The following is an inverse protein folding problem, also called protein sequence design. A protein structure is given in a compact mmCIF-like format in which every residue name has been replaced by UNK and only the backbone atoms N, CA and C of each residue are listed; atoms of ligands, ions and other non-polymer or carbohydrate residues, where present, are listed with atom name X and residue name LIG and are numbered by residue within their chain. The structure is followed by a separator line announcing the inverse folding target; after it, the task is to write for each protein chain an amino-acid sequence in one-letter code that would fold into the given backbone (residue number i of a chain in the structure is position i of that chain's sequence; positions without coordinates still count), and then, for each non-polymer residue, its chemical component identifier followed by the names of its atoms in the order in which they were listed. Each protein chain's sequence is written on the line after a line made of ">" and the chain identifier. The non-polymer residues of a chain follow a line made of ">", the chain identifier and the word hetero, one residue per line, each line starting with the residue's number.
data_IF_609838792097
#
_entry.id   IF_609838792097
#
_cell.length_a   1.000
_cell.length_b   1.000
_cell.length_c   1.000
_cell.angle_alpha   90.00
_cell.angle_beta   90.00
_cell.angle_gamma   90.00
#
_symmetry.space_group_name_H-M   'P 1'
#
loop_
_entity.id
_entity.type
_entity.pdbx_description
1 polymer ?
#
# COMPACT_ATOMS: atom_id res chain seq x y z
N UNK A 1 25.63 -74.56 -41.73
CA UNK A 1 24.56 -73.77 -40.67
C UNK A 1 25.41 -72.87 -39.54
N UNK A 2 26.56 -72.86 -39.71
CA UNK A 2 26.89 -71.95 -38.57
C UNK A 2 26.86 -70.78 -38.85
N UNK A 3 27.11 -69.79 -39.89
CA UNK A 3 27.57 -68.96 -40.62
C UNK A 3 26.09 -67.49 -40.04
N UNK A 4 24.84 -68.44 -40.42
CA UNK A 4 23.70 -67.71 -40.40
C UNK A 4 23.30 -67.29 -38.89
N UNK A 5 23.79 -67.83 -38.30
CA UNK A 5 23.51 -67.38 -36.70
C UNK A 5 24.69 -66.15 -36.33
N UNK A 6 26.13 -66.50 -36.58
CA UNK A 6 26.85 -65.56 -36.76
C UNK A 6 26.32 -64.42 -37.33
N UNK A 7 25.72 -64.15 -38.22
CA UNK A 7 25.45 -63.07 -38.93
C UNK A 7 24.34 -62.08 -38.12
N UNK A 8 23.30 -63.36 -37.70
CA UNK A 8 22.09 -62.72 -37.08
C UNK A 8 22.57 -61.25 -35.67
N UNK A 9 23.36 -62.57 -34.83
CA UNK A 9 23.71 -61.97 -33.46
C UNK A 9 24.88 -60.89 -34.11
N UNK A 10 25.48 -60.33 -34.86
CA UNK A 10 26.04 -59.23 -35.34
C UNK A 10 25.00 -58.35 -35.81
N UNK A 11 24.47 -58.11 -36.50
CA UNK A 11 23.18 -57.08 -36.53
C UNK A 11 22.20 -56.96 -35.58
N UNK A 12 21.84 -58.06 -34.90
CA UNK A 12 20.51 -58.08 -33.62
C UNK A 12 21.87 -56.53 -32.22
N UNK A 13 22.82 -56.72 -32.21
CA UNK A 13 24.54 -56.08 -31.84
C UNK A 13 24.31 -54.88 -32.10
N UNK A 14 24.70 -54.28 -33.88
CA UNK A 14 24.63 -53.04 -34.05
C UNK A 14 23.03 -52.69 -33.60
N UNK A 15 21.76 -53.34 -33.56
CA UNK A 15 20.42 -52.70 -33.89
C UNK A 15 20.23 -52.05 -32.05
N UNK A 16 20.54 -52.95 -31.18
CA UNK A 16 20.86 -52.65 -29.61
C UNK A 16 21.58 -51.41 -29.63
N UNK A 17 23.04 -51.28 -30.01
CA UNK A 17 23.64 -50.73 -29.84
C UNK A 17 23.30 -48.70 -30.45
N UNK A 18 22.90 -48.87 -31.76
CA UNK A 18 21.62 -47.77 -32.46
C UNK A 18 20.73 -47.57 -31.03
N UNK A 19 19.74 -48.41 -31.01
CA UNK A 19 18.77 -48.03 -30.26
C UNK A 19 19.05 -47.27 -28.78
N UNK A 20 19.91 -47.97 -28.00
CA UNK A 20 20.82 -47.81 -26.80
C UNK A 20 21.57 -46.02 -27.13
N UNK A 21 21.99 -45.92 -28.32
CA UNK A 21 22.69 -44.39 -28.62
C UNK A 21 20.97 -43.46 -28.76
N UNK A 22 20.18 -44.12 -29.43
CA UNK A 22 18.99 -43.14 -29.59
C UNK A 22 18.33 -42.96 -28.24
N UNK A 23 17.77 -43.71 -27.71
CA UNK A 23 17.71 -43.83 -26.27
C UNK A 23 18.46 -42.86 -24.89
N UNK A 24 19.91 -42.87 -24.97
CA UNK A 24 21.15 -42.47 -24.46
C UNK A 24 20.36 -40.81 -25.05
N UNK A 25 20.32 -40.22 -26.51
CA UNK A 25 20.41 -39.40 -27.02
C UNK A 25 19.11 -38.85 -26.39
N UNK A 26 17.94 -39.31 -26.15
CA UNK A 26 16.63 -38.58 -25.60
C UNK A 26 16.50 -38.44 -23.84
N UNK A 27 17.11 -39.36 -23.17
CA UNK A 27 17.69 -39.19 -22.17
C UNK A 27 18.57 -37.99 -21.54
N UNK A 28 19.73 -37.57 -22.09
CA UNK A 28 20.33 -36.33 -22.15
C UNK A 28 19.48 -34.69 -22.66
N UNK A 29 18.76 -35.65 -23.70
CA UNK A 29 18.07 -34.42 -23.85
C UNK A 29 16.68 -33.62 -23.23
N UNK A 30 16.22 -35.15 -22.32
CA UNK A 30 15.49 -34.68 -21.44
C UNK A 30 16.01 -34.18 -19.91
N UNK A 31 17.45 -34.56 -20.12
CA UNK A 31 17.75 -33.77 -18.89
C UNK A 31 18.33 -32.48 -18.95
N UNK A 32 18.64 -31.86 -20.44
CA UNK A 32 18.68 -30.53 -20.38
C UNK A 32 17.79 -29.74 -20.30
N UNK A 33 16.68 -30.09 -21.09
CA UNK A 33 15.26 -29.56 -20.66
C UNK A 33 14.98 -29.63 -19.21
N UNK A 34 14.82 -30.04 -18.42
CA UNK A 34 14.75 -30.43 -17.04
C UNK A 34 15.93 -29.71 -16.15
N UNK A 35 17.12 -29.33 -16.89
CA UNK A 35 17.53 -28.47 -15.98
C UNK A 35 17.81 -27.02 -16.57
N UNK A 36 17.02 -26.25 -17.82
CA UNK A 36 16.36 -25.43 -18.06
C UNK A 36 15.49 -24.96 -17.40
N UNK A 37 14.71 -26.11 -17.55
CA UNK A 37 13.12 -25.38 -16.29
C UNK A 37 13.68 -25.35 -15.01
N UNK A 38 14.09 -26.22 -14.86
CA UNK A 38 14.64 -25.77 -13.21
C UNK A 38 15.59 -24.91 -12.62
N UNK A 39 16.49 -24.64 -13.66
CA UNK A 39 17.01 -23.14 -13.78
C UNK A 39 16.59 -21.81 -13.70
N UNK A 40 15.18 -22.30 -14.26
CA UNK A 40 13.84 -20.97 -14.89
C UNK A 40 13.42 -21.24 -13.55
N UNK A 41 13.12 -21.89 -12.88
CA UNK A 41 12.25 -21.78 -11.75
C UNK A 41 13.14 -21.48 -10.77
N UNK A 42 14.21 -21.31 -10.53
CA UNK A 42 15.15 -20.77 -9.50
C UNK A 42 14.80 -19.59 -9.27
N UNK A 43 15.16 -19.00 -10.57
CA UNK A 43 15.06 -17.35 -10.79
C UNK A 43 14.13 -17.12 -10.58
N UNK A 44 12.61 -17.59 -10.93
CA UNK A 44 11.46 -17.28 -10.64
C UNK A 44 11.37 -17.07 -9.01
N UNK A 45 11.65 -18.03 -8.55
CA UNK A 45 11.59 -18.21 -6.90
C UNK A 45 11.88 -17.37 -6.50
N UNK A 46 13.61 -16.80 -6.80
CA UNK A 46 14.48 -15.82 -6.17
C UNK A 46 13.77 -14.91 -6.16
N UNK A 47 13.15 -14.13 -7.25
CA UNK A 47 12.33 -13.01 -7.73
C UNK A 47 11.34 -13.22 -6.67
N UNK A 48 10.52 -14.06 -6.28
CA UNK A 48 9.60 -14.15 -5.44
C UNK A 48 10.03 -13.76 -4.30
N UNK A 49 10.82 -14.40 -3.49
CA UNK A 49 11.28 -14.34 -2.00
C UNK A 49 11.70 -12.90 -2.36
N UNK A 50 12.39 -12.51 -2.85
CA UNK A 50 12.57 -11.17 -3.09
C UNK A 50 11.25 -9.80 -2.87
N UNK A 51 10.16 -10.06 -3.93
CA UNK A 51 9.32 -9.56 -3.90
C UNK A 51 8.48 -9.42 -2.92
N UNK A 52 9.08 -10.45 -2.01
CA UNK A 52 7.96 -10.77 -0.88
C UNK A 52 8.59 -10.31 0.38
N UNK A 53 9.89 -10.04 0.27
CA UNK A 53 10.95 -9.74 1.59
C UNK A 53 11.20 -7.87 1.55
N UNK A 54 11.22 -6.93 0.48
CA UNK A 54 11.10 -6.07 0.25
C UNK A 54 9.38 -5.39 0.24
N UNK A 55 9.23 -4.75 1.53
CA UNK A 55 8.07 -3.72 1.83
C UNK A 55 8.16 -2.22 1.19
N UNK A 56 7.26 -1.93 0.84
CA UNK A 56 6.65 -0.67 0.44
C UNK A 56 5.89 -0.10 1.15
N UNK A 57 5.95 0.84 1.41
CA UNK A 57 5.44 2.33 2.11
C UNK A 57 4.57 2.79 1.66
N UNK A 58 3.15 2.83 1.63
CA UNK A 58 2.02 3.52 1.20
C UNK A 58 1.81 4.58 1.77
N UNK A 59 2.29 5.27 2.87
CA UNK A 59 1.92 6.71 3.48
C UNK A 59 2.16 7.24 2.45
N UNK A 60 1.23 8.48 2.20
CA UNK A 60 1.44 9.91 1.65
C UNK A 60 2.30 10.65 1.86
N UNK A 61 3.32 11.14 1.45
CA UNK A 61 4.73 11.43 1.84
C UNK A 61 4.37 12.84 2.90
N UNK A 62 3.16 13.56 2.19
CA UNK A 62 2.97 15.22 2.82
C UNK A 62 2.09 14.90 3.97
N UNK A 63 1.61 13.36 4.53
CA UNK A 63 1.19 13.12 5.56
C UNK A 63 2.38 12.99 6.91
N UNK A 64 3.33 12.26 6.39
CA UNK A 64 4.76 12.35 6.94
C UNK A 64 4.96 13.60 7.84
N UNK A 65 5.49 13.40 9.58
CA UNK A 65 5.75 14.33 10.33
C UNK A 65 5.32 15.69 10.43
N UNK A 66 3.53 15.25 11.15
CA UNK A 66 2.75 15.80 12.02
C UNK A 66 3.72 16.29 13.15
N UNK A 67 3.45 17.51 13.72
CA UNK A 67 3.65 17.94 15.16
C UNK A 67 3.53 17.16 16.28
N UNK A 68 1.85 17.03 16.59
CA UNK A 68 1.81 16.22 17.03
C UNK A 68 0.01 15.44 16.93
N UNK A 69 -0.45 14.36 17.71
CA UNK A 69 -1.29 13.55 17.52
C UNK A 69 -2.45 13.29 18.93
N UNK A 70 -3.78 13.89 18.85
CA UNK A 70 -5.13 13.99 19.49
C UNK A 70 -5.72 12.60 18.98
N UNK A 71 -5.75 11.61 19.81
CA UNK A 71 -6.36 10.44 19.92
C UNK A 71 -7.79 10.30 20.47
N UNK A 72 -8.64 9.91 19.62
CA UNK A 72 -10.21 9.99 20.27
C UNK A 72 -10.61 8.35 20.00
N UNK A 73 -11.24 7.66 21.11
CA UNK A 73 -11.58 6.89 21.13
C UNK A 73 -13.01 7.01 22.02
N UNK A 74 -14.18 6.68 21.05
CA UNK A 74 -15.48 6.67 21.21
C UNK A 74 -15.92 8.27 21.73
N UNK A 75 -15.51 9.37 20.56
CA UNK A 75 -15.50 10.72 21.09
C UNK A 75 -14.55 11.30 22.68
N UNK A 76 -13.63 10.34 23.12
CA UNK A 76 -13.20 10.96 24.44
C UNK A 76 -11.91 10.90 23.96
N UNK A 77 -11.00 12.25 24.06
CA UNK A 77 -9.66 11.80 24.02
C UNK A 77 -8.49 11.13 25.17
N UNK A 78 -8.13 10.29 24.21
CA UNK A 78 -7.21 9.33 25.19
C UNK A 78 -5.92 9.65 25.20
N UNK A 79 -5.00 10.02 24.22
CA UNK A 79 -4.04 10.24 24.30
C UNK A 79 -3.23 11.45 23.48
N UNK A 80 -2.24 12.57 24.19
CA UNK A 80 -1.64 13.56 23.10
C UNK A 80 -0.53 13.10 23.03
N UNK A 81 0.11 12.72 21.79
CA UNK A 81 1.10 12.38 21.59
C UNK A 81 2.45 13.33 20.27
N UNK A 82 3.23 14.04 21.15
CA UNK A 82 4.21 14.81 20.38
C UNK A 82 5.99 14.19 20.74
N UNK A 83 6.62 14.50 19.96
CA UNK A 83 7.99 14.35 20.12
C UNK A 83 8.75 14.41 21.69
N UNK A 84 7.79 15.12 22.37
CA UNK A 84 8.58 14.94 23.95
C UNK A 84 7.77 14.26 25.05
N UNK A 85 6.73 13.30 24.12
CA UNK A 85 5.98 12.20 24.58
C UNK A 85 6.66 10.62 24.93
N UNK A 86 7.05 10.37 25.92
CA UNK A 86 7.52 8.94 26.51
C UNK A 86 6.65 8.15 25.61
N UNK A 87 5.69 8.09 24.68
CA UNK A 87 5.11 6.84 24.27
C UNK A 87 5.70 6.99 22.75
N UNK A 88 6.20 8.47 21.98
CA UNK A 88 6.25 8.98 20.57
C UNK A 88 6.59 7.90 19.85
N UNK A 89 8.10 7.14 20.55
CA UNK A 89 8.79 6.01 19.10
C UNK A 89 8.15 4.80 19.10
N UNK A 90 7.42 4.55 20.07
CA UNK A 90 6.36 3.34 20.14
C UNK A 90 4.95 3.95 19.36
N UNK A 91 4.64 5.02 19.30
CA UNK A 91 3.09 5.27 18.67
C UNK A 91 3.84 5.27 17.19
N UNK A 92 4.64 5.88 16.89
CA UNK A 92 4.87 6.48 15.57
C UNK A 92 5.57 5.08 14.70
N UNK A 93 6.15 3.82 15.73
CA UNK A 93 6.27 2.66 14.92
C UNK A 93 5.01 1.82 14.30
N UNK A 94 4.41 2.05 15.73
CA UNK A 94 2.58 1.16 15.11
C UNK A 94 2.31 2.22 14.00
N UNK A 95 2.35 3.70 14.13
CA UNK A 95 1.22 3.81 13.41
C UNK A 95 1.84 3.84 11.58
N UNK A 96 3.67 4.01 11.69
CA UNK A 96 4.33 3.47 10.23
C UNK A 96 3.99 2.01 9.83
N UNK A 97 3.94 1.40 11.10
CA UNK A 97 3.55 0.03 10.41
C UNK A 97 2.57 -0.42 9.63
N UNK A 98 1.43 0.37 9.97
CA UNK A 98 0.06 0.32 9.06
C UNK A 98 0.15 0.74 7.74
N UNK A 99 1.57 0.75 7.28
CA UNK A 99 1.68 1.36 5.89
C UNK A 99 2.28 0.29 5.50
N UNK A 100 3.00 -0.36 5.96
CA UNK A 100 3.79 -1.32 5.26
C UNK A 100 3.46 -2.64 4.94
N UNK A 101 3.14 -2.81 3.83
CA UNK A 101 3.21 -4.00 2.78
C UNK A 101 4.00 -4.69 2.04
N UNK A 102 4.49 -5.70 1.86
CA UNK A 102 5.20 -6.56 0.73
C UNK A 102 4.81 -6.13 -0.53
N UNK A 103 6.13 -5.89 -1.40
CA UNK A 103 5.54 -5.74 -2.79
C UNK A 103 4.87 -6.71 -3.59
N UNK A 104 5.01 -7.81 -3.51
CA UNK A 104 4.13 -8.85 -4.00
C UNK A 104 3.11 -8.84 -3.37
N UNK A 105 2.66 -9.13 -1.92
CA UNK A 105 1.18 -8.82 -1.44
C UNK A 105 0.34 -7.93 -2.15
N UNK A 106 1.23 -6.40 -2.37
CA UNK A 106 0.54 -4.97 -2.89
C UNK A 106 0.41 -5.24 -4.74
N UNK A 107 1.25 -6.10 -5.37
CA UNK A 107 0.81 -6.80 -6.42
C UNK A 107 -0.23 -7.40 -6.54
N UNK A 108 -0.71 -8.71 -6.07
CA UNK A 108 -1.91 -9.56 -6.16
C UNK A 108 -2.92 -8.86 -5.72
N UNK A 109 -3.12 -7.98 -4.17
CA UNK A 109 -4.25 -7.08 -3.80
C UNK A 109 -4.65 -6.02 -3.90
N UNK A 110 -3.70 -5.55 -5.75
CA UNK A 110 -3.62 -4.33 -6.25
C UNK A 110 -3.96 -3.19 -5.28
N UNK A 111 -2.93 -3.69 -4.34
CA UNK A 111 -3.03 -2.18 -3.16
C UNK A 111 -1.06 -1.90 -3.40
N UNK A 112 -0.68 -1.93 -4.79
CA UNK A 112 0.38 -1.27 -5.66
C UNK A 112 -0.07 0.17 -6.58
N UNK A 113 -0.97 0.92 -5.52
CA UNK A 113 -1.42 2.81 -5.96
C UNK A 113 -1.33 3.07 -4.58
N UNK A 114 -0.41 4.17 -4.96
CA UNK A 114 0.02 4.85 -3.98
C UNK A 114 -1.61 5.63 -3.62
N UNK A 115 -1.76 6.07 -2.78
CA UNK A 115 -3.51 6.68 -2.39
C UNK A 115 -4.09 7.47 -3.14
N UNK A 116 -5.59 6.80 -2.87
CA UNK A 116 -6.67 7.63 -4.00
C UNK A 116 -6.82 9.28 -3.45
N UNK A 117 -6.76 10.82 -4.16
CA UNK A 117 -7.51 11.51 -3.74
C UNK A 117 -8.99 12.06 -4.24
N UNK A 118 -9.71 12.19 -3.01
CA UNK A 118 -10.97 12.47 -3.92
C UNK A 118 -11.72 14.19 -3.04
N UNK A 119 -12.08 14.83 -3.99
CA UNK A 119 -12.15 16.36 -3.72
C UNK A 119 -13.49 16.06 -3.10
N UNK A 120 -14.10 16.57 -2.34
CA UNK A 120 -15.62 17.19 -2.36
C UNK A 120 -16.35 18.62 -2.08
N UNK A 121 -17.45 18.46 -2.43
CA UNK A 121 -17.98 19.80 -2.13
C UNK A 121 -19.28 19.68 -0.49
N UNK A 122 -18.13 19.46 0.30
CA UNK A 122 -18.56 18.94 1.54
C UNK A 122 -18.08 20.08 2.45
N UNK A 123 -18.67 20.72 3.64
CA UNK A 123 -17.98 21.16 4.61
C UNK A 123 -17.25 20.29 5.65
N UNK A 124 -15.97 21.39 5.66
CA UNK A 124 -15.08 20.71 6.68
C UNK A 124 -15.36 21.01 8.23
N UNK A 125 -15.59 21.98 8.19
CA UNK A 125 -15.75 22.91 9.50
C UNK A 125 -17.13 23.35 9.63
N UNK A 126 -17.66 23.38 11.22
CA UNK A 126 -19.00 23.48 11.59
C UNK A 126 -19.38 24.68 11.15
N UNK A 127 -18.21 26.19 11.60
CA UNK A 127 -17.92 27.28 11.65
C UNK A 127 -16.92 27.60 10.25
N UNK A 128 -17.45 27.74 9.15
CA UNK A 128 -16.27 27.98 8.25
C UNK A 128 -15.55 29.29 8.70
N UNK A 129 -16.11 30.26 9.25
CA UNK A 129 -15.28 31.73 9.32
C UNK A 129 -14.12 31.72 10.33
N UNK A 130 -14.85 31.23 11.42
CA UNK A 130 -13.70 30.77 12.51
C UNK A 130 -12.90 29.88 12.41
N UNK A 131 -13.05 28.73 11.63
CA UNK A 131 -12.19 27.70 10.81
C UNK A 131 -12.66 26.61 12.15
N UNK A 132 -13.55 26.30 12.48
CA UNK A 132 -13.70 25.87 14.12
C UNK A 132 -14.91 24.55 13.89
N UNK A 133 -14.50 23.58 15.04
CA UNK A 133 -15.48 22.62 14.82
C UNK A 133 -15.49 21.64 13.90
N UNK A 134 -15.57 20.33 14.32
CA UNK A 134 -16.27 19.71 12.77
C UNK A 134 -17.28 19.72 12.31
N UNK A 135 -18.19 19.84 10.92
CA UNK A 135 -19.22 19.83 10.64
C UNK A 135 -19.57 18.66 11.15
N UNK A 136 -21.20 18.62 10.72
CA UNK A 136 -21.80 17.08 10.95
C UNK A 136 -21.55 16.48 10.31
N UNK A 137 -21.02 17.19 8.90
CA UNK A 137 -20.71 15.99 7.92
C UNK A 137 -19.42 15.37 7.86
N UNK A 138 -18.79 15.80 8.64
CA UNK A 138 -17.05 15.31 8.88
C UNK A 138 -17.44 14.56 10.22
N UNK A 139 -18.66 14.95 10.95
CA UNK A 139 -18.66 13.78 12.36
C UNK A 139 -19.06 12.58 11.79
N UNK A 140 -19.99 12.50 10.85
CA UNK A 140 -20.63 11.37 10.56
C UNK A 140 -20.05 10.69 10.32
N UNK A 141 -18.58 10.90 8.83
CA UNK A 141 -17.71 10.14 8.38
C UNK A 141 -16.53 9.73 9.08
N UNK A 142 -16.38 10.10 10.26
CA UNK A 142 -15.24 10.11 11.06
C UNK A 142 -15.74 8.95 11.85
N UNK A 143 -17.03 9.26 12.44
CA UNK A 143 -17.23 8.37 13.64
C UNK A 143 -17.13 8.72 15.04
N UNK A 144 -16.84 7.58 15.78
CA UNK A 144 -16.32 8.11 17.32
C UNK A 144 -15.04 7.82 17.81
N UNK A 145 -13.85 7.25 16.72
CA UNK A 145 -12.42 6.95 16.66
C UNK A 145 -12.08 7.10 15.56
N UNK A 146 -11.09 8.15 16.15
CA UNK A 146 -10.51 9.39 15.03
C UNK A 146 -8.69 9.89 15.81
N UNK A 147 -8.03 10.14 15.27
CA UNK A 147 -6.76 10.62 15.39
C UNK A 147 -6.80 11.80 14.70
N UNK A 148 -5.94 12.90 15.51
CA UNK A 148 -6.25 14.28 14.39
C UNK A 148 -5.10 14.51 14.97
N UNK A 149 -4.27 14.43 13.06
CA UNK A 149 -2.78 15.14 13.23
C UNK A 149 -3.10 16.45 12.91
N UNK A 150 -1.59 16.76 13.94
CA UNK A 150 -1.38 18.08 13.99
C UNK A 150 -0.25 19.10 13.06
N UNK A 151 -0.35 19.96 12.21
CA UNK A 151 0.54 20.38 11.96
C UNK A 151 0.57 22.03 11.61
N UNK A 152 2.11 22.56 12.11
CA UNK A 152 2.34 23.31 12.35
C UNK A 152 2.08 24.74 11.49
N UNK A 153 2.68 24.00 10.58
CA UNK A 153 2.59 24.90 9.03
C UNK A 153 1.47 24.17 7.78
N UNK A 154 0.85 25.26 7.11
CA UNK A 154 0.13 24.27 6.56
C UNK A 154 0.90 23.81 4.81
N UNK A 155 0.73 22.59 4.36
CA UNK A 155 1.05 21.63 3.85
C UNK A 155 0.51 21.85 2.51
N UNK A 156 1.28 21.44 1.27
CA UNK A 156 0.57 21.47 -0.14
C UNK A 156 0.22 19.36 0.09
N UNK A 157 -1.07 19.07 -0.60
CA UNK A 157 -1.50 17.88 -1.36
C UNK A 157 -0.78 17.67 -2.26
N UNK A 158 -0.08 16.64 -2.52
CA UNK A 158 1.06 15.73 -3.48
C UNK A 158 0.05 14.56 -4.14
N UNK A 159 0.39 14.57 -5.62
CA UNK A 159 -0.21 13.15 -6.21
C UNK A 159 1.11 12.53 -5.40
N UNK A 160 0.40 10.97 -6.01
CA UNK A 160 1.05 9.72 -5.79
C UNK A 160 3.09 9.69 -6.26
N UNK A 161 3.29 10.17 -7.22
CA UNK A 161 4.56 10.59 -7.66
C UNK A 161 5.60 11.63 -7.14
N UNK A 162 4.89 12.69 -6.02
CA UNK A 162 5.30 13.42 -5.41
C UNK A 162 5.20 15.08 -5.98
N UNK A 163 4.86 15.06 -7.54
CA UNK A 163 4.42 16.57 -7.65
C UNK A 163 2.77 17.15 -6.47
N UNK A 164 3.23 18.72 -6.79
CA UNK A 164 1.62 19.10 -6.42
C UNK A 164 0.73 18.65 -7.08
N UNK A 165 -0.32 18.36 -6.64
CA UNK A 165 -1.57 18.19 -6.72
C UNK A 165 -2.49 19.47 -7.02
N UNK A 166 -2.93 19.26 -8.42
CA UNK A 166 -3.61 20.16 -8.86
C UNK A 166 -5.19 20.05 -8.57
N UNK A 167 -6.11 20.94 -7.95
CA UNK A 167 -7.29 20.58 -7.85
C UNK A 167 -7.96 19.93 -9.06
N UNK A 168 -9.03 19.03 -8.89
CA UNK A 168 -9.66 18.47 -10.63
C UNK A 168 -11.22 19.31 -10.52
N UNK A 169 -11.84 19.84 -9.37
CA UNK A 169 -12.95 20.25 -9.22
C UNK A 169 -12.34 22.11 -10.00
N UNK A 170 -11.27 22.24 -9.41
CA UNK A 170 -10.84 23.68 -9.85
C UNK A 170 -10.42 23.89 -11.25
N UNK A 171 -10.82 23.88 -12.14
CA UNK A 171 -10.27 24.13 -13.53
C UNK A 171 -9.90 25.50 -14.12
N UNK A 172 -9.92 26.51 -13.31
CA UNK A 172 -10.30 28.01 -13.81
C UNK A 172 -8.71 28.54 -13.79
N UNK A 173 -7.52 28.03 -12.43
CA UNK A 173 -5.99 28.29 -12.25
C UNK A 173 -5.57 27.28 -11.54
N UNK A 174 -5.50 26.30 -12.12
CA UNK A 174 -4.76 25.08 -11.24
C UNK A 174 -4.80 25.28 -10.46
N UNK A 175 -5.57 24.96 -9.04
CA UNK A 175 -5.28 25.86 -7.66
C UNK A 175 -4.79 24.21 -7.21
N UNK A 176 -3.70 24.44 -6.58
CA UNK A 176 -3.33 23.87 -5.37
C UNK A 176 -3.59 23.27 -4.19
N UNK A 177 -3.90 22.18 -3.66
CA UNK A 177 -4.74 21.80 -2.60
C UNK A 177 -3.50 21.78 -1.58
N UNK A 178 -3.95 22.64 -0.28
CA UNK A 178 -3.22 22.92 0.84
C UNK A 178 -4.36 22.26 2.10
N UNK A 179 -3.33 21.42 3.09
CA UNK A 179 -4.09 21.74 4.39
C UNK A 179 -3.08 22.09 5.52
N UNK A 180 -4.11 22.32 6.88
CA UNK A 180 -3.05 22.19 7.63
C UNK A 180 -3.67 21.55 9.29
N UNK A 181 -5.37 20.95 8.88
CA UNK A 181 -6.38 20.27 9.97
C UNK A 181 -6.43 19.12 8.69
N UNK A 182 -6.31 17.82 9.55
CA UNK A 182 -6.38 16.39 9.13
C UNK A 182 -6.48 15.32 10.27
N UNK A 183 -7.59 14.83 9.63
CA UNK A 183 -8.32 13.86 10.93
C UNK A 183 -7.57 12.70 10.11
N UNK A 184 -7.47 11.14 10.60
CA UNK A 184 -7.55 10.31 10.37
C UNK A 184 -8.62 9.29 10.92
N UNK A 185 -9.73 8.25 10.20
CA UNK A 185 -10.75 7.28 10.95
C UNK A 185 -10.05 6.25 11.79
N UNK A 186 -10.36 5.94 12.59
CA UNK A 186 -9.83 5.00 12.72
C UNK A 186 -11.25 4.20 13.17
N UNK A 187 -10.60 2.71 12.34
CA UNK A 187 -12.08 1.34 12.17
C UNK A 187 -11.86 0.76 13.37
N UNK A 188 -12.85 0.09 13.58
CA UNK A 188 -12.99 -0.94 14.78
C UNK A 188 -13.01 -2.33 13.97
N UNK A 189 -13.06 -2.34 12.99
CA UNK A 189 -13.50 -3.35 12.49
C UNK A 189 -12.03 -3.44 11.07
N UNK A 190 -11.78 -4.70 10.65
CA UNK A 190 -10.08 -5.20 9.88
C UNK A 190 -10.56 -4.61 8.31
N UNK A 191 -11.08 -3.06 7.92
CA UNK A 191 -11.13 -2.86 6.77
C UNK A 191 -9.43 -2.63 6.15
N UNK A 192 -10.10 -2.99 4.61
CA UNK A 192 -8.68 -2.87 4.05
C UNK A 192 -8.23 -1.22 3.21
N UNK A 193 -9.11 -0.40 3.98
CA UNK A 193 -8.77 1.04 3.71
C UNK A 193 -8.56 2.17 4.73
N UNK A 194 -7.60 3.04 4.66
CA UNK A 194 -7.02 3.98 5.73
C UNK A 194 -8.04 5.43 5.07
N UNK A 195 -8.76 5.84 5.73
CA UNK A 195 -8.95 7.33 5.28
C UNK A 195 -8.62 8.65 5.84
N UNK A 196 -7.97 9.49 5.34
CA UNK A 196 -7.59 10.70 6.18
C UNK A 196 -8.75 11.59 5.46
N UNK A 197 -9.08 13.00 6.48
CA UNK A 197 -10.26 13.94 6.38
C UNK A 197 -9.32 15.15 6.34
N UNK A 198 -9.09 15.95 5.04
CA UNK A 198 -8.20 16.99 5.25
C UNK A 198 -9.10 18.52 5.09
N UNK A 199 -9.10 19.29 5.62
CA UNK A 199 -9.85 20.41 5.48
C UNK A 199 -9.12 21.58 4.69
N UNK A 200 -8.94 20.83 3.40
CA UNK A 200 -9.14 22.28 1.78
C UNK A 200 -9.60 23.54 1.76
N UNK A 201 -8.73 24.43 1.72
CA UNK A 201 -9.76 25.62 1.21
C UNK A 201 -10.75 25.77 -0.37
N UNK A 202 -11.42 25.84 -0.95
CA UNK A 202 -12.23 26.29 -1.67
C UNK A 202 -12.94 27.17 -2.43
N UNK A 203 -11.83 28.07 -3.41
CA UNK A 203 -11.74 29.25 -3.84
C UNK A 203 -13.43 29.78 -4.66
N UNK A 204 -14.09 28.77 -5.15
CA UNK A 204 -15.59 29.01 -5.97
C UNK A 204 -16.47 28.87 -5.12
N UNK A 205 -16.25 28.46 -3.89
CA UNK A 205 -17.67 27.88 -2.86
C UNK A 205 -17.40 29.37 -1.88
N UNK A 206 -16.76 30.79 -1.85
CA UNK A 206 -16.47 31.52 -1.51
C UNK A 206 -15.50 31.52 -0.15
N UNK A 207 -14.02 30.92 -0.45
CA UNK A 207 -13.21 30.63 0.41
C UNK A 207 -13.65 29.72 1.70
N UNK A 208 -14.71 28.57 1.31
CA UNK A 208 -14.88 27.87 2.62
C UNK A 208 -13.99 26.58 2.46
N UNK A 209 -13.78 25.99 3.53
CA UNK A 209 -13.30 24.78 4.07
C UNK A 209 -13.62 23.59 3.59
N UNK A 210 -13.61 22.85 2.44
CA UNK A 210 -13.87 21.81 2.07
C UNK A 210 -13.43 20.38 2.65
N UNK A 211 -13.88 19.29 2.89
CA UNK A 211 -13.17 17.68 2.80
C UNK A 211 -12.27 17.51 1.78
N UNK A 212 -11.41 17.34 1.32
CA UNK A 212 -10.47 16.48 0.90
C UNK A 212 -10.19 14.96 1.24
N UNK A 213 -10.70 14.05 0.87
CA UNK A 213 -10.21 12.42 1.34
C UNK A 213 -8.76 12.36 0.86
N UNK A 214 -8.14 11.39 1.81
CA UNK A 214 -6.92 10.79 0.98
C UNK A 214 -7.15 9.60 1.58
N UNK A 215 -7.50 8.75 0.44
CA UNK A 215 -8.08 6.85 0.65
C UNK A 215 -6.80 6.10 0.32
N UNK A 216 -6.08 5.60 2.00
CA UNK A 216 -4.68 4.60 1.02
C UNK A 216 -5.29 3.09 1.52
N UNK A 217 -4.92 2.25 0.74
CA UNK A 217 -4.66 0.96 0.42
C UNK A 217 -4.60 0.45 2.03
N UNK A 218 -4.83 0.52 3.05
CA UNK A 218 -3.50 0.27 4.30
C UNK A 218 -4.96 0.17 5.56
N UNK A 219 -4.82 -0.56 6.50
CA UNK A 219 -5.68 -1.08 7.51
C UNK A 219 -5.72 0.02 9.05
N UNK A 220 -6.11 0.40 9.70
CA UNK A 220 -5.73 1.30 10.58
C UNK A 220 -6.70 0.46 12.24
N UNK A 221 -7.15 -0.80 11.49
CA UNK A 221 -7.46 -1.63 12.60
C UNK A 221 -6.15 -1.53 14.31
N UNK A 222 -5.09 -2.09 13.46
CA UNK A 222 -4.08 -2.47 14.17
C UNK A 222 -4.03 -1.03 15.01
N UNK A 223 -4.09 0.11 15.24
CA UNK A 223 -4.21 1.31 15.83
C UNK A 223 -5.40 1.34 16.28
N UNK A 224 -6.27 0.96 16.15
CA UNK A 224 -7.55 1.07 16.73
C UNK A 224 -7.55 -0.16 18.15
N UNK A 225 -6.84 -0.88 17.85
CA UNK A 225 -6.73 -2.15 18.75
C UNK A 225 -5.46 -1.63 19.84
N UNK A 226 -4.50 -1.49 19.31
CA UNK A 226 -3.33 -0.34 20.65
C UNK A 226 -3.86 0.32 21.35
N UNK A 227 -4.75 1.15 21.09
CA UNK A 227 -5.26 2.25 21.96
C UNK A 227 -6.93 1.29 22.66
N UNK A 228 -7.10 0.60 22.14
CA UNK A 228 -8.15 0.11 23.32
C UNK A 228 -8.06 -1.32 23.97
N UNK A 229 -6.92 -2.28 23.49
CA UNK A 229 -6.04 -3.32 24.30
C UNK A 229 -5.64 -2.53 25.90
#
# INVERSE_FOLDING_TARGET
>A
MTDTVKHSDNVNHILDSVSDKIIAKRKLKKTIIYSVILSVVVVLSSVIIMLASINANLQPNFLQGADAYRVYISNVEKSYIDEDSKNYEKFLEEYNGQFYTSILAGMFTGRLSAYEIQETNTQFYSNNAEKSGMSSTLKSELGSNYIKLIFNQERNVLNKNGSIYYSKEYTKDQYELKFKDCYLKLDSEDTDTMTFYLGTQDPDWGNKTVITKIVVKASSFGLYEYFTA
#
